data_IF_763217117889
#
_entry.id   IF_763217117889
#
_cell.length_a   1.000
_cell.length_b   1.000
_cell.length_c   1.000
_cell.angle_alpha   90.00
_cell.angle_beta   90.00
_cell.angle_gamma   90.00
#
_symmetry.space_group_name_H-M   'P 1'
#
loop_
_entity.id
_entity.type
_entity.pdbx_description
1 polymer ?
#
# COMPACT_ATOMS: atom_id res chain seq x y z
N UNK A 1 2.45 -16.41 3.69
CA UNK A 1 2.33 -15.03 3.11
C UNK A 1 1.69 -14.82 1.94
N UNK A 2 0.28 -14.40 2.25
CA UNK A 2 -0.88 -14.11 0.90
C UNK A 2 -0.63 -12.55 0.90
N UNK A 3 -1.28 -12.05 -0.34
CA UNK A 3 -1.44 -11.06 -1.04
C UNK A 3 -2.88 -10.37 -0.20
N UNK A 4 -2.35 -9.24 0.02
CA UNK A 4 -3.99 -8.06 0.31
C UNK A 4 -4.60 -8.23 -0.56
N UNK A 5 -5.84 -8.63 -0.17
CA UNK A 5 -6.86 -8.38 -1.08
C UNK A 5 -8.42 -8.28 -0.87
N UNK A 6 -9.84 -7.63 -1.22
CA UNK A 6 -10.64 -7.12 -0.99
C UNK A 6 -11.03 -8.01 0.49
N UNK A 7 -11.02 -9.66 0.51
CA UNK A 7 -11.67 -11.06 0.48
C UNK A 7 -10.72 -11.28 2.25
N UNK A 8 -9.78 -10.41 2.16
CA UNK A 8 -8.74 -10.58 3.23
C UNK A 8 -8.42 -9.31 3.79
N UNK A 9 -9.41 -8.56 3.52
CA UNK A 9 -9.46 -6.97 4.19
C UNK A 9 -9.76 -6.92 5.26
N UNK A 10 -9.22 -6.20 6.25
CA UNK A 10 -9.42 -5.75 7.45
C UNK A 10 -9.06 -4.30 7.82
N UNK A 11 -9.88 -3.12 8.20
CA UNK A 11 -9.28 -1.97 8.82
C UNK A 11 -7.68 -1.78 9.21
N UNK A 12 -7.78 -2.30 10.39
CA UNK A 12 -6.65 -3.06 11.23
C UNK A 12 -5.06 -2.91 10.31
N UNK A 13 -5.37 -4.23 9.09
CA UNK A 13 -4.17 -4.47 8.24
C UNK A 13 -3.96 -3.38 7.61
N UNK A 14 -5.45 -2.79 7.20
CA UNK A 14 -4.69 -1.46 6.15
C UNK A 14 -4.01 -0.31 6.86
N UNK A 15 -4.65 0.18 7.77
CA UNK A 15 -4.08 1.03 8.82
C UNK A 15 -2.45 0.55 9.13
N UNK A 16 -1.85 -0.73 9.41
CA UNK A 16 -0.60 -1.01 9.49
C UNK A 16 0.21 -1.10 7.95
N UNK A 17 -0.22 -0.95 6.81
CA UNK A 17 0.22 -1.01 5.20
C UNK A 17 0.72 1.00 5.41
N UNK A 18 -0.34 1.87 5.34
CA UNK A 18 -0.40 2.91 5.49
C UNK A 18 0.87 3.16 6.28
N UNK A 19 0.84 2.94 8.13
CA UNK A 19 1.85 2.98 8.64
C UNK A 19 3.10 2.76 8.13
N UNK A 20 3.40 1.41 7.15
CA UNK A 20 4.61 0.99 7.23
C UNK A 20 5.19 1.77 5.93
N UNK A 21 4.06 2.18 5.15
CA UNK A 21 4.72 3.37 3.80
C UNK A 21 4.73 4.47 4.48
N UNK A 22 4.32 4.67 5.16
CA UNK A 22 4.97 6.47 5.81
C UNK A 22 6.22 5.95 6.80
N UNK A 23 6.45 4.65 7.37
CA UNK A 23 7.76 4.82 7.44
C UNK A 23 8.68 4.97 6.61
N UNK A 24 8.33 3.80 5.21
CA UNK A 24 9.24 3.56 4.20
C UNK A 24 9.58 5.49 3.60
N UNK A 25 8.67 6.12 3.88
CA UNK A 25 8.59 7.82 3.10
C UNK A 25 9.60 8.36 3.78
N UNK A 26 9.64 8.45 5.63
CA UNK A 26 10.44 8.64 6.59
C UNK A 26 11.36 8.74 6.13
N UNK A 27 12.05 7.10 5.87
CA UNK A 27 13.38 6.12 5.93
C UNK A 27 13.92 7.33 4.58
N UNK A 28 13.12 8.26 3.45
CA UNK A 28 13.50 8.85 2.39
C UNK A 28 13.53 7.68 0.99
N UNK A 29 12.43 6.94 0.92
CA UNK A 29 12.41 6.00 0.24
C UNK A 29 11.15 6.19 -0.38
N UNK A 30 10.88 5.99 -1.83
CA UNK A 30 9.76 6.11 -2.66
C UNK A 30 9.58 4.46 -3.10
N UNK A 31 8.86 4.22 -2.53
CA UNK A 31 8.40 2.34 -3.41
C UNK A 31 8.59 2.18 -4.76
N UNK A 32 8.05 3.13 -5.83
CA UNK A 32 7.63 3.22 -6.92
C UNK A 32 6.62 2.17 -7.66
N UNK A 33 6.35 1.30 -6.44
CA UNK A 33 5.50 0.01 -6.98
C UNK A 33 3.98 -0.41 -6.09
N UNK A 34 3.35 0.32 -5.35
CA UNK A 34 2.52 0.08 -4.15
C UNK A 34 1.39 -0.91 -4.69
N UNK A 35 1.36 -1.42 -5.42
CA UNK A 35 -0.11 -2.15 -5.77
C UNK A 35 -0.33 -3.43 -4.54
N UNK A 36 -1.49 -3.69 -4.59
CA UNK A 36 -1.71 -5.02 -3.81
C UNK A 36 -0.60 -6.11 -3.89
N UNK A 37 0.03 -6.62 -5.09
CA UNK A 37 0.83 -7.58 -5.29
C UNK A 37 2.15 -7.80 -4.80
N UNK A 38 2.25 -6.19 -4.01
CA UNK A 38 3.68 -6.05 -2.96
C UNK A 38 2.87 -6.16 -1.57
N UNK A 39 1.94 -6.26 -1.18
CA UNK A 39 1.38 -5.94 0.01
C UNK A 39 0.94 -7.46 0.62
N UNK A 40 1.99 -7.86 1.27
CA UNK A 40 1.58 -9.35 2.14
C UNK A 40 1.21 -9.56 3.62
N UNK A 41 0.22 -10.36 3.70
CA UNK A 41 -0.22 -10.37 4.90
C UNK A 41 0.00 -11.88 5.35
N UNK A 42 0.85 -12.02 6.58
CA UNK A 42 1.52 -13.27 7.42
C UNK A 42 -0.52 -14.42 8.01
N UNK A 43 0.14 -15.70 7.15
CA UNK A 43 -0.70 -16.33 7.97
C UNK A 43 -1.14 -16.57 9.44
N UNK A 44 -2.02 -16.07 10.33
CA UNK A 44 -1.56 -16.53 12.17
C UNK A 44 -1.26 -15.85 12.59
N UNK A 45 -0.90 -13.99 11.88
CA UNK A 45 -0.23 -13.03 12.53
C UNK A 45 -1.44 -12.01 11.38
N UNK A 46 -2.70 -11.83 11.81
CA UNK A 46 -3.68 -10.94 10.90
C UNK A 46 -3.39 -9.13 10.95
N UNK A 47 -1.99 -8.66 11.63
CA UNK A 47 -1.66 -7.61 12.09
C UNK A 47 -0.44 -7.13 11.13
N UNK A 48 0.28 -8.39 10.65
CA UNK A 48 1.46 -8.26 10.24
C UNK A 48 1.47 -7.80 8.74
N UNK A 49 1.39 -7.04 8.37
CA UNK A 49 1.76 -6.15 6.98
C UNK A 49 3.20 -6.15 6.35
N UNK A 50 3.87 -6.40 5.12
CA UNK A 50 4.77 -6.50 4.88
C UNK A 50 4.98 -5.94 3.78
N UNK A 51 5.55 -5.05 2.80
CA UNK A 51 5.95 -4.07 1.81
C UNK A 51 6.68 -5.19 1.04
N UNK A 52 7.05 -5.79 0.00
CA UNK A 52 7.75 -6.09 -0.60
C UNK A 52 8.29 -5.66 -2.16
N UNK A 53 9.21 -6.08 -2.51
CA UNK A 53 9.43 -5.21 -4.48
C UNK A 53 9.89 -4.24 -4.20
N UNK A 54 11.14 -3.81 -3.90
CA UNK A 54 12.07 -2.69 -3.93
C UNK A 54 12.46 -1.88 -5.27
N UNK A 55 12.50 -3.45 -6.05
CA UNK A 55 13.09 -2.86 -7.86
C UNK A 55 13.08 -1.79 -8.31
N UNK A 56 11.73 -0.63 -8.15
CA UNK A 56 11.57 0.31 -8.40
C UNK A 56 11.80 1.52 -7.56
N UNK A 57 12.24 0.98 -6.29
CA UNK A 57 12.28 2.35 -5.25
C UNK A 57 13.51 3.32 -5.67
N UNK A 58 13.20 4.18 -5.32
CA UNK A 58 14.14 5.74 -5.24
C UNK A 58 14.26 5.78 -4.25
N UNK A 59 15.61 5.71 -3.66
CA UNK A 59 16.26 6.36 -2.17
C UNK A 59 16.92 7.55 -2.40
N UNK A 60 16.38 8.36 -1.66
CA UNK A 60 16.44 9.90 -1.43
C UNK A 60 17.78 10.06 -0.11
N UNK A 61 18.81 11.25 -0.87
CA UNK A 61 19.82 11.24 0.30
C UNK A 61 20.13 12.07 1.11
N UNK A 62 18.44 13.69 0.70
CA UNK A 62 18.83 14.96 1.27
C UNK A 62 17.10 15.00 1.20
N UNK A 63 17.13 16.40 1.39
CA UNK A 63 15.66 17.16 1.84
C UNK A 63 15.35 16.80 0.15
N UNK A 64 13.99 16.35 0.43
CA UNK A 64 12.88 16.09 -0.71
C UNK A 64 13.01 17.29 -1.73
N UNK A 65 13.00 17.66 -3.02
CA UNK A 65 12.93 18.31 -4.13
C UNK A 65 10.80 18.55 -4.36
N UNK A 66 10.39 19.46 -4.48
CA UNK A 66 9.21 19.35 -4.60
C UNK A 66 9.10 18.16 -5.86
N UNK A 67 8.99 17.86 -6.89
CA UNK A 67 9.03 16.67 -7.02
C UNK A 67 8.94 15.33 -6.39
N UNK A 68 9.91 15.13 -5.91
CA UNK A 68 10.24 13.66 -5.16
C UNK A 68 8.91 13.78 -4.26
N UNK A 69 8.33 15.27 -3.24
CA UNK A 69 7.49 15.20 -2.32
C UNK A 69 6.28 15.28 -3.30
N UNK A 70 6.16 15.51 -4.41
CA UNK A 70 4.82 15.29 -5.31
C UNK A 70 4.75 13.83 -5.14
N UNK A 71 5.90 12.52 -6.10
CA UNK A 71 6.20 11.22 -5.94
C UNK A 71 5.37 10.37 -4.55
N UNK A 72 5.91 10.88 -3.79
CA UNK A 72 5.38 10.55 -2.39
C UNK A 72 3.73 11.00 -2.01
N UNK A 73 3.75 12.09 -2.00
CA UNK A 73 2.13 11.99 -2.28
C UNK A 73 1.17 11.60 -2.84
N UNK A 74 1.62 11.43 -4.35
CA UNK A 74 0.64 10.29 -5.28
C UNK A 74 0.46 9.02 -4.82
N UNK A 75 1.45 7.96 -4.36
CA UNK A 75 1.87 7.28 -3.18
C UNK A 75 0.38 7.23 -1.85
N UNK A 76 0.97 7.89 -1.16
CA UNK A 76 -0.26 8.16 -0.40
C UNK A 76 -1.77 8.46 -0.52
N UNK A 77 -1.73 9.36 -1.72
CA UNK A 77 -3.16 9.50 -2.32
C UNK A 77 -4.01 8.35 -2.76
N UNK A 78 -3.12 7.27 -3.96
CA UNK A 78 -3.29 6.10 -4.44
C UNK A 78 -3.85 4.82 -3.02
N UNK A 79 -2.76 5.05 -1.74
CA UNK A 79 -2.91 3.94 -0.53
C UNK A 79 -4.22 4.23 -0.09
N UNK A 80 -4.80 5.44 0.22
CA UNK A 80 -5.99 6.38 0.85
C UNK A 80 -7.39 5.61 -0.47
N UNK A 81 -6.59 5.89 -1.74
CA UNK A 81 -8.16 5.44 -2.42
C UNK A 81 -8.07 3.77 -2.50
N UNK A 82 -7.31 3.32 -2.52
CA UNK A 82 -7.04 1.62 -2.39
C UNK A 82 -7.83 1.08 -1.14
N UNK A 83 -7.42 2.10 -0.44
CA UNK A 83 -7.81 1.70 1.28
C UNK A 83 -9.50 1.91 1.46
N UNK A 84 -10.21 2.57 0.40
CA UNK A 84 -11.40 3.15 0.95
C UNK A 84 -11.79 1.76 -0.46
N UNK A 85 -11.58 1.45 -1.80
CA UNK A 85 -11.89 0.48 -2.55
C UNK A 85 -12.41 -0.98 -2.17
N UNK A 86 -11.13 -1.07 -1.26
CA UNK A 86 -11.00 -2.36 -0.28
C UNK A 86 -12.34 -2.80 0.61
N UNK A 87 -12.34 -1.15 1.10
CA UNK A 87 -13.46 -1.50 2.31
C UNK A 87 -14.45 -1.66 1.52
N UNK A 88 -14.79 -0.81 0.50
CA UNK A 88 -16.44 -1.06 -0.32
C UNK A 88 -16.35 -2.54 -0.50
N UNK A 89 -15.21 -3.04 -1.61
CA UNK A 89 -15.63 -4.49 -1.71
C UNK A 89 -15.54 -5.56 -1.25
N UNK A 90 -15.07 -5.50 0.26
CA UNK A 90 -14.92 -6.35 1.49
C UNK A 90 -16.78 -6.42 2.01
N UNK A 91 -17.00 -5.09 1.72
CA UNK A 91 -18.44 -4.65 2.65
C UNK A 91 -19.72 -5.32 0.96
N UNK A 92 -19.24 -5.14 -0.08
CA UNK A 92 -20.16 -5.86 -0.66
C UNK A 92 -19.77 -7.19 -1.38
N UNK A 93 -19.14 -7.61 -0.71
CA UNK A 93 -18.78 -9.25 -0.56
C UNK A 93 -17.93 -10.02 -2.14
N UNK A 94 -17.52 -8.63 -2.88
CA UNK A 94 -17.37 -8.87 -4.24
C UNK A 94 -16.56 -8.10 -4.40
N UNK A 95 -15.37 -8.23 -5.67
CA UNK A 95 -14.68 -7.38 -6.38
C UNK A 95 -15.57 -5.93 -7.29
N UNK A 96 -15.34 -5.21 -7.26
CA UNK A 96 -15.97 -4.38 -7.74
C UNK A 96 -14.47 -2.96 -8.19
N UNK A 97 -14.28 -2.29 -7.30
CA UNK A 97 -13.58 -1.04 -7.70
C UNK A 97 -12.16 -1.32 -7.54
N UNK A 98 -11.45 -2.23 -7.10
CA UNK A 98 -10.27 -2.64 -6.47
C UNK A 98 -9.34 -3.29 -7.74
N UNK A 99 -10.44 -3.49 -9.23
CA UNK A 99 -10.21 -4.37 -10.31
C UNK A 99 -9.21 -3.12 -10.95
N UNK A 100 -9.16 -2.28 -11.00
CA UNK A 100 -8.49 -1.17 -11.49
C UNK A 100 -6.59 -1.57 -11.00
N UNK A 101 -6.72 -1.96 -9.81
CA UNK A 101 -5.40 -2.21 -9.54
C UNK A 101 -4.71 -3.34 -9.77
N UNK A 102 -5.70 -4.75 -10.14
CA UNK A 102 -5.30 -5.80 -10.91
C UNK A 102 -5.10 -6.06 -12.53
N UNK A 103 -5.43 -4.70 -13.17
CA UNK A 103 -5.49 -4.52 -14.71
C UNK A 103 -3.68 -4.58 -15.37
#
# INVERSE_FOLDING_TARGET
MKELDWSNYSEKRMENFIDGMNAIHEALVEHGDIYPRNMMIVEGDPERAIWIDFDRAQTFNRELSDRQKEWIGFEKAILNEMADYMKHDASEGKMDKTRIYYL
#
